data_IF_558320244684
#
_entry.id   IF_558320244684
#
_cell.length_a   1.000
_cell.length_b   1.000
_cell.length_c   1.000
_cell.angle_alpha   90.00
_cell.angle_beta   90.00
_cell.angle_gamma   90.00
#
_symmetry.space_group_name_H-M   'P 1'
#
loop_
_entity.id
_entity.type
_entity.pdbx_description
1 polymer ?
#
# COMPACT_ATOMS: atom_id res chain seq x y z
N UNK A 1 -28.47 -26.30 10.78
CA UNK A 1 -29.03 -24.83 11.87
C UNK A 1 -27.75 -23.94 11.76
N UNK A 2 -27.67 -23.26 11.10
CA UNK A 2 -26.89 -22.21 11.87
C UNK A 2 -26.61 -22.10 13.07
N UNK A 3 -25.46 -22.40 13.76
CA UNK A 3 -25.56 -21.54 14.82
C UNK A 3 -24.40 -20.38 14.73
N UNK A 4 -25.00 -19.41 15.30
CA UNK A 4 -23.99 -18.03 15.18
C UNK A 4 -23.67 -17.71 16.81
N UNK A 5 -22.87 -17.46 16.96
CA UNK A 5 -22.10 -17.14 18.50
C UNK A 5 -22.17 -15.35 18.34
N UNK A 6 -22.06 -14.86 19.34
CA UNK A 6 -21.76 -13.51 19.40
C UNK A 6 -20.34 -13.01 20.29
N UNK A 7 -19.54 -12.63 19.93
CA UNK A 7 -18.23 -11.67 20.90
C UNK A 7 -18.21 -10.54 21.30
N UNK A 8 -18.45 -10.22 22.94
CA UNK A 8 -17.91 -8.56 23.11
C UNK A 8 -16.50 -8.34 23.98
N UNK A 9 -16.60 -7.60 23.25
CA UNK A 9 -15.01 -6.69 23.45
C UNK A 9 -15.47 -6.13 24.46
N UNK A 10 -13.84 -5.61 26.20
CA UNK A 10 -14.29 -4.71 26.77
C UNK A 10 -14.97 -3.53 26.80
N UNK A 11 -14.28 -2.75 25.64
CA UNK A 11 -14.84 -1.39 25.13
C UNK A 11 -16.15 -1.36 24.53
N UNK A 12 -17.21 -2.27 24.24
CA UNK A 12 -18.53 -2.80 23.85
C UNK A 12 -18.77 -2.50 22.63
N UNK A 13 -17.43 -3.33 21.44
CA UNK A 13 -17.63 -3.58 20.45
C UNK A 13 -18.44 -5.16 20.26
N UNK A 14 -19.49 -4.91 19.56
CA UNK A 14 -19.95 -6.63 19.12
C UNK A 14 -19.68 -6.74 18.13
N UNK A 15 -19.46 -8.32 18.10
CA UNK A 15 -19.27 -9.00 16.53
C UNK A 15 -19.80 -10.50 16.84
N UNK A 16 -20.90 -10.53 15.41
CA UNK A 16 -21.09 -11.66 15.00
C UNK A 16 -19.84 -12.83 14.74
N UNK A 17 -20.15 -14.16 15.00
CA UNK A 17 -19.12 -15.09 14.55
C UNK A 17 -20.18 -16.18 13.58
N UNK A 18 -19.95 -16.12 12.44
CA UNK A 18 -20.73 -16.89 11.34
C UNK A 18 -20.32 -18.38 11.46
N UNK A 19 -21.36 -19.13 11.64
CA UNK A 19 -21.00 -20.73 11.22
C UNK A 19 -21.87 -21.55 10.68
N UNK A 20 -21.85 -22.68 9.84
CA UNK A 20 -22.55 -23.97 9.05
C UNK A 20 -22.11 -24.73 9.28
N UNK A 21 -22.47 -25.41 10.52
CA UNK A 21 -22.10 -27.53 11.03
C UNK A 21 -20.81 -26.52 11.64
N UNK A 22 -19.59 -27.48 11.28
CA UNK A 22 -18.23 -27.16 11.34
C UNK A 22 -17.36 -26.04 10.83
N UNK A 23 -18.16 -25.85 9.89
CA UNK A 23 -17.32 -24.31 8.85
C UNK A 23 -17.38 -23.16 9.65
N UNK A 24 -16.43 -22.81 10.27
CA UNK A 24 -16.10 -21.25 10.53
C UNK A 24 -16.15 -20.39 9.11
N UNK A 25 -17.67 -19.86 8.91
CA UNK A 25 -17.66 -18.40 7.76
C UNK A 25 -16.96 -17.68 7.98
N UNK A 26 -16.46 -16.73 9.18
CA UNK A 26 -16.23 -15.54 9.20
C UNK A 26 -16.88 -14.68 10.52
N UNK A 27 -16.50 -13.29 10.50
CA UNK A 27 -16.86 -12.41 10.96
C UNK A 27 -18.33 -11.99 9.98
N UNK A 28 -19.41 -11.88 11.16
CA UNK A 28 -20.70 -11.20 10.74
C UNK A 28 -20.92 -9.90 10.99
N UNK A 29 -22.09 -9.38 11.13
CA UNK A 29 -22.46 -7.92 12.16
C UNK A 29 -21.57 -7.36 12.84
N UNK A 30 -21.12 -6.06 12.57
CA UNK A 30 -20.52 -5.60 13.69
C UNK A 30 -20.89 -4.41 14.14
N UNK A 31 -20.93 -4.14 15.66
CA UNK A 31 -21.56 -3.06 16.46
C UNK A 31 -20.97 -2.16 17.12
N UNK A 32 -20.76 -1.04 17.26
CA UNK A 32 -20.43 0.06 18.52
C UNK A 32 -21.52 0.86 18.91
N UNK A 33 -21.58 0.63 20.43
CA UNK A 33 -22.53 1.53 21.25
C UNK A 33 -24.14 1.08 20.47
N UNK A 34 -24.67 0.25 19.81
CA UNK A 34 -26.07 -0.17 19.35
C UNK A 34 -25.54 0.94 17.56
N UNK A 35 -24.83 1.09 17.32
CA UNK A 35 -24.40 1.50 15.65
C UNK A 35 -23.86 0.40 15.28
N UNK A 36 -24.63 -0.44 14.23
CA UNK A 36 -24.16 -1.25 12.88
C UNK A 36 -22.91 -0.54 12.10
N UNK A 37 -21.93 -1.38 12.39
CA UNK A 37 -20.80 -0.52 11.45
C UNK A 37 -20.32 -1.57 10.05
N UNK A 38 -21.35 -2.68 10.19
CA UNK A 38 -21.31 -3.52 8.93
C UNK A 38 -22.53 -4.65 9.17
N UNK A 39 -22.98 -4.76 8.61
CA UNK A 39 -24.34 -5.72 8.32
C UNK A 39 -23.99 -7.01 8.16
N UNK A 40 -23.24 -7.64 7.37
CA UNK A 40 -22.37 -9.25 8.06
C UNK A 40 -22.96 -10.22 6.65
N UNK A 41 -24.25 -9.58 5.84
CA UNK A 41 -24.48 -10.87 5.11
C UNK A 41 -23.31 -11.49 4.20
N UNK A 42 -22.06 -11.07 4.13
CA UNK A 42 -21.02 -11.30 3.30
C UNK A 42 -19.62 -11.36 4.15
N UNK A 43 -19.77 -12.43 4.86
CA UNK A 43 -18.74 -12.96 5.86
C UNK A 43 -17.11 -12.33 5.87
N UNK A 44 -16.58 -11.69 7.09
CA UNK A 44 -14.88 -11.15 6.49
C UNK A 44 -14.38 -12.75 6.94
N UNK A 45 -13.49 -12.91 5.91
CA UNK A 45 -12.56 -14.45 5.94
C UNK A 45 -11.63 -14.00 5.40
N UNK A 46 -9.86 -14.42 5.93
CA UNK A 46 -8.75 -14.08 5.31
C UNK A 46 -8.75 -15.98 3.85
N UNK A 47 -8.06 -14.97 3.01
CA UNK A 47 -7.59 -15.95 1.62
C UNK A 47 -5.88 -16.02 1.71
N UNK A 48 -5.52 -17.07 1.85
CA UNK A 48 -4.25 -17.04 1.93
C UNK A 48 -3.49 -17.97 0.68
N UNK A 49 -2.49 -17.33 0.02
CA UNK A 49 -2.15 -18.21 -0.71
C UNK A 49 -0.83 -18.63 -0.69
N UNK A 50 -0.01 -19.66 -1.44
CA UNK A 50 1.45 -20.47 -1.07
C UNK A 50 2.15 -20.27 -2.81
N UNK A 51 3.15 -19.84 -2.98
CA UNK A 51 4.05 -19.48 -3.74
C UNK A 51 3.84 -20.66 -5.03
N UNK A 52 3.65 -21.51 -4.62
CA UNK A 52 3.06 -22.44 -5.64
C UNK A 52 2.09 -22.88 -5.76
N UNK A 53 0.67 -22.67 -5.69
CA UNK A 53 -0.47 -22.06 -6.12
C UNK A 53 -1.41 -22.50 -5.21
N UNK A 54 -1.37 -23.25 -3.71
CA UNK A 54 -2.31 -23.69 -2.66
C UNK A 54 -3.03 -22.91 -2.28
N UNK A 55 -4.27 -22.58 -2.10
CA UNK A 55 -5.03 -21.63 -1.73
C UNK A 55 -5.65 -21.81 -0.58
N UNK A 56 -5.89 -21.44 0.52
CA UNK A 56 -6.43 -21.46 2.37
C UNK A 56 -8.18 -20.82 2.04
N UNK A 57 -9.16 -20.87 1.88
CA UNK A 57 -9.72 -20.22 2.19
C UNK A 57 -11.28 -20.58 2.96
N UNK A 58 -11.20 -22.14 3.17
CA UNK A 58 -11.99 -23.04 3.95
C UNK A 58 -11.37 -23.09 5.53
N UNK A 59 -12.25 -22.21 6.08
CA UNK A 59 -11.95 -22.67 7.86
C UNK A 59 -12.89 -23.58 8.78
N UNK A 60 -12.66 -24.53 9.47
CA UNK A 60 -13.24 -25.41 10.50
C UNK A 60 -13.24 -25.54 11.76
N UNK A 61 -13.62 -26.32 12.93
CA UNK A 61 -12.91 -26.53 13.69
C UNK A 61 -12.84 -25.49 14.45
N UNK A 62 -13.54 -24.39 14.46
CA UNK A 62 -13.05 -23.63 14.86
C UNK A 62 -13.18 -23.02 17.06
N UNK A 63 -12.41 -22.96 17.51
CA UNK A 63 -12.15 -22.50 18.44
C UNK A 63 -11.92 -20.85 18.95
N UNK A 64 -13.33 -20.39 20.07
CA UNK A 64 -13.08 -19.01 20.64
C UNK A 64 -12.55 -19.40 21.78
N UNK A 65 -11.42 -18.39 22.22
CA UNK A 65 -11.12 -18.17 23.14
C UNK A 65 -10.76 -16.92 23.49
N UNK A 66 -10.99 -16.35 24.94
CA UNK A 66 -10.74 -15.08 25.40
C UNK A 66 -9.20 -15.03 25.92
N UNK A 67 -8.39 -14.25 25.69
CA UNK A 67 -6.96 -14.39 25.99
C UNK A 67 -6.26 -12.80 26.74
N UNK A 68 -6.82 -12.46 27.76
CA UNK A 68 -7.01 -11.02 28.33
C UNK A 68 -8.40 -10.57 28.04
N UNK A 69 -7.47 -9.42 27.21
CA UNK A 69 -8.64 -8.37 26.68
C UNK A 69 -8.82 -9.03 24.83
N UNK A 70 -8.16 -9.39 24.89
CA UNK A 70 -8.60 -10.25 23.47
C UNK A 70 -9.45 -11.07 22.99
N UNK A 71 -10.29 -11.83 21.93
CA UNK A 71 -10.62 -12.55 21.07
C UNK A 71 -10.08 -13.29 20.53
N UNK A 72 -9.62 -14.91 20.67
CA UNK A 72 -8.58 -15.18 19.76
C UNK A 72 -9.47 -16.63 19.35
N UNK A 73 -9.51 -16.75 17.83
CA UNK A 73 -10.37 -18.01 17.06
C UNK A 73 -9.18 -18.77 16.04
N UNK A 74 -9.16 -19.54 16.86
CA UNK A 74 -7.84 -20.80 16.16
C UNK A 74 -9.17 -21.89 15.22
N UNK A 75 -8.70 -21.31 14.09
CA UNK A 75 -9.37 -22.66 13.44
C UNK A 75 -8.93 -23.57 11.99
N UNK A 76 -8.71 -24.96 12.19
CA UNK A 76 -8.14 -25.21 11.02
C UNK A 76 -8.70 -24.76 9.49
N UNK A 77 -7.39 -24.72 8.51
CA UNK A 77 -7.38 -24.11 7.65
C UNK A 77 -7.01 -25.14 6.17
N UNK A 78 -8.25 -25.07 5.22
CA UNK A 78 -8.07 -26.36 4.53
C UNK A 78 -7.94 -25.80 3.07
N UNK A 79 -6.52 -25.91 2.54
CA UNK A 79 -5.86 -25.44 0.92
C UNK A 79 -6.22 -26.77 0.10
N UNK A 80 -6.38 -25.53 -1.15
CA UNK A 80 -6.18 -26.73 -2.43
C UNK A 80 -5.34 -25.69 -3.58
N UNK A 81 -5.30 -26.80 -3.97
CA UNK A 81 -4.39 -26.22 -5.68
C UNK A 81 -5.57 -25.26 -6.56
N UNK A 82 -5.12 -24.03 -6.38
CA UNK A 82 -5.94 -23.12 -7.65
C UNK A 82 -5.02 -22.91 -8.66
N UNK A 83 -5.97 -22.52 -10.01
CA UNK A 83 -5.28 -22.56 -11.28
C UNK A 83 -3.97 -21.37 -10.87
N UNK A 84 -2.90 -21.67 -11.70
CA UNK A 84 -1.94 -20.61 -11.66
C UNK A 84 -2.27 -19.04 -11.80
N UNK A 85 -2.30 -18.74 -10.94
CA UNK A 85 -2.42 -16.88 -11.15
C UNK A 85 -0.86 -16.61 -11.80
N UNK A 86 -0.63 -15.70 -12.95
CA UNK A 86 0.13 -14.91 -13.55
C UNK A 86 0.65 -14.11 -12.47
N UNK A 87 0.55 -13.65 -11.36
CA UNK A 87 0.74 -12.99 -10.01
C UNK A 87 2.09 -12.22 -9.62
N UNK A 88 2.92 -13.66 -9.71
CA UNK A 88 4.45 -13.17 -9.44
C UNK A 88 4.89 -11.87 -10.27
N UNK A 89 4.82 -11.58 -11.37
CA UNK A 89 5.86 -10.02 -12.83
C UNK A 89 4.43 -9.34 -12.51
N UNK A 90 3.35 -9.32 -11.55
CA UNK A 90 2.70 -7.57 -12.26
C UNK A 90 1.92 -7.04 -11.10
N UNK A 91 2.07 -5.84 -11.30
CA UNK A 91 0.99 -4.77 -10.45
C UNK A 91 -0.11 -4.95 -10.94
N UNK A 92 -0.34 -5.85 -12.13
CA UNK A 92 -1.35 -6.01 -13.04
C UNK A 92 -2.40 -7.24 -12.49
N UNK A 93 -3.65 -7.23 -13.43
CA UNK A 93 -4.46 -7.76 -13.06
C UNK A 93 -3.93 -9.96 -12.34
N UNK A 94 -4.07 -10.81 -11.45
CA UNK A 94 -4.10 -11.83 -11.57
C UNK A 94 -4.66 -12.54 -12.37
N UNK A 95 -4.04 -12.73 -13.41
CA UNK A 95 -4.82 -13.95 -14.76
C UNK A 95 -5.45 -14.51 -13.73
N UNK A 96 -6.60 -15.05 -12.78
CA UNK A 96 -7.01 -16.22 -12.85
C UNK A 96 -7.23 -17.06 -14.09
N UNK A 97 -6.75 -17.91 -14.34
CA UNK A 97 -7.65 -18.79 -15.47
C UNK A 97 -8.89 -19.22 -15.59
N UNK A 98 -9.23 -19.63 -14.62
CA UNK A 98 -10.50 -20.01 -13.76
C UNK A 98 -10.81 -21.65 -14.49
N UNK A 99 -9.43 -22.43 -14.43
CA UNK A 99 -9.53 -23.65 -14.51
C UNK A 99 -8.93 -24.27 -13.43
N UNK A 100 -9.38 -23.67 -12.30
CA UNK A 100 -9.40 -24.30 -11.27
C UNK A 100 -10.19 -25.90 -10.78
N UNK A 101 -10.98 -25.81 -12.13
CA UNK A 101 -11.48 -27.37 -12.17
C UNK A 101 -10.76 -28.86 -12.36
N UNK A 102 -9.28 -27.77 -13.21
CA UNK A 102 -8.45 -29.10 -13.46
C UNK A 102 -7.14 -28.69 -12.65
N UNK A 103 -7.36 -28.16 -11.39
CA UNK A 103 -6.26 -28.53 -10.45
C UNK A 103 -7.00 -30.06 -9.74
N UNK A 104 -5.53 -30.20 -9.43
CA UNK A 104 -5.55 -31.41 -8.51
C UNK A 104 -6.46 -31.52 -6.90
N UNK A 105 -6.93 -32.31 -6.77
CA UNK A 105 -8.19 -32.62 -5.96
C UNK A 105 -7.43 -32.79 -4.27
N UNK A 106 -6.13 -32.71 -4.47
CA UNK A 106 -5.18 -33.09 -2.93
C UNK A 106 -5.30 -31.69 -1.72
N UNK A 107 -5.76 -31.71 -0.71
CA UNK A 107 -6.19 -30.79 0.54
C UNK A 107 -4.60 -30.86 0.98
N UNK A 108 -4.27 -29.80 1.71
CA UNK A 108 -3.67 -29.59 2.63
C UNK A 108 -4.38 -28.82 3.70
N UNK A 109 -3.67 -29.08 4.90
CA UNK A 109 -3.94 -28.43 6.37
C UNK A 109 -2.90 -27.55 6.56
N UNK A 110 -3.89 -26.23 6.91
CA UNK A 110 -2.62 -25.13 8.02
C UNK A 110 -3.82 -24.85 9.07
N UNK A 111 -3.26 -24.06 9.90
CA UNK A 111 -3.70 -23.48 11.09
C UNK A 111 -3.58 -21.78 10.82
N UNK A 112 -5.14 -21.17 11.14
CA UNK A 112 -5.44 -20.10 11.37
C UNK A 112 -5.46 -19.86 12.59
N UNK A 113 -4.86 -18.52 13.40
CA UNK A 113 -5.18 -17.81 14.52
C UNK A 113 -5.29 -16.56 14.19
N UNK A 114 -6.46 -15.80 14.49
CA UNK A 114 -7.43 -14.49 14.73
C UNK A 114 -7.56 -13.85 15.43
N UNK A 115 -6.59 -12.78 15.78
CA UNK A 115 -7.16 -12.31 17.22
C UNK A 115 -7.56 -10.81 16.82
N UNK A 116 -8.29 -10.63 17.72
CA UNK A 116 -9.79 -9.32 17.86
C UNK A 116 -9.50 -8.67 19.41
N UNK A 117 -8.89 -7.36 19.20
CA UNK A 117 -8.15 -6.62 20.56
C UNK A 117 -8.82 -5.15 20.42
N UNK A 118 -9.60 -5.52 21.50
CA UNK A 118 -10.29 -3.92 21.85
C UNK A 118 -9.12 -2.77 22.07
N UNK A 119 -9.21 -1.62 21.22
CA UNK A 119 -8.81 -0.77 20.90
C UNK A 119 -9.45 0.73 21.62
N UNK A 120 -8.98 1.50 22.13
CA UNK A 120 -9.50 2.70 21.99
C UNK A 120 -8.76 4.08 21.87
N UNK A 121 -8.11 4.23 20.76
CA UNK A 121 -7.20 5.33 20.31
C UNK A 121 -7.77 6.94 20.33
N UNK A 122 -7.07 7.98 20.72
CA UNK A 122 -7.18 9.28 20.57
C UNK A 122 -7.40 9.97 19.43
N UNK A 123 -7.67 10.41 18.27
CA UNK A 123 -7.15 10.90 16.76
C UNK A 123 -7.96 12.70 16.86
N UNK A 124 -6.99 13.40 16.90
CA UNK A 124 -7.86 14.48 17.01
C UNK A 124 -8.39 15.35 17.99
N UNK A 125 -8.49 14.48 19.56
CA UNK A 125 -8.87 14.60 19.73
C UNK A 125 -10.23 13.90 20.68
N UNK A 126 -10.52 12.66 19.49
CA UNK A 126 -11.57 12.08 19.30
C UNK A 126 -11.05 10.86 19.79
N UNK A 127 -11.76 10.32 20.55
CA UNK A 127 -11.79 8.92 21.20
C UNK A 127 -12.00 7.67 19.91
N UNK A 128 -11.65 7.07 19.49
CA UNK A 128 -12.23 5.78 18.51
C UNK A 128 -12.28 4.68 19.08
N UNK A 129 -14.16 4.16 19.78
CA UNK A 129 -13.64 2.95 20.40
C UNK A 129 -14.05 1.39 19.00
N UNK A 130 -12.74 0.73 19.18
CA UNK A 130 -12.77 -0.39 18.48
C UNK A 130 -11.60 -1.46 18.60
N UNK A 131 -11.58 -2.28 17.37
CA UNK A 131 -10.28 -3.20 17.69
C UNK A 131 -9.55 -2.97 16.53
N UNK A 132 -8.27 -4.14 16.56
CA UNK A 132 -7.18 -4.84 16.01
C UNK A 132 -7.95 -6.13 15.62
N UNK A 133 -7.56 -6.21 14.27
CA UNK A 133 -7.95 -7.67 13.97
C UNK A 133 -6.32 -8.00 13.14
N UNK A 134 -5.56 -9.23 13.51
CA UNK A 134 -4.40 -9.72 13.80
C UNK A 134 -4.68 -10.92 13.20
N UNK A 135 -3.86 -11.61 11.74
CA UNK A 135 -3.63 -13.31 11.48
C UNK A 135 -2.57 -13.51 11.52
N UNK A 136 -2.63 -14.94 12.43
CA UNK A 136 -1.55 -15.42 12.30
C UNK A 136 -1.45 -17.14 11.79
N UNK A 137 -0.92 -17.52 10.40
CA UNK A 137 -0.72 -18.50 9.98
C UNK A 137 0.00 -19.57 10.22
N UNK A 138 0.40 -20.73 10.27
CA UNK A 138 0.95 -21.82 9.67
C UNK A 138 0.34 -22.87 8.59
N UNK A 139 1.19 -23.27 7.89
CA UNK A 139 1.28 -24.06 6.99
C UNK A 139 1.80 -24.89 7.12
N UNK A 140 1.06 -26.13 5.89
CA UNK A 140 1.87 -27.41 5.74
C UNK A 140 3.16 -27.22 5.79
N UNK A 141 4.10 -28.04 6.03
CA UNK A 141 5.75 -28.22 5.66
C UNK A 141 5.70 -28.45 4.32
N UNK A 142 6.87 -27.58 4.18
CA UNK A 142 7.50 -27.64 2.79
C UNK A 142 6.62 -26.58 1.50
N UNK A 143 5.15 -26.22 2.12
CA UNK A 143 4.55 -25.03 1.09
C UNK A 143 5.11 -23.47 2.13
N UNK A 144 5.64 -22.80 1.27
CA UNK A 144 5.34 -21.07 1.76
C UNK A 144 4.51 -20.22 1.42
N UNK A 145 4.50 -19.54 2.34
CA UNK A 145 3.18 -18.51 1.98
C UNK A 145 3.74 -16.87 1.87
N UNK A 146 3.95 -15.98 1.08
CA UNK A 146 4.16 -14.48 1.62
C UNK A 146 2.97 -13.48 1.25
N UNK A 147 2.33 -13.88 0.77
CA UNK A 147 0.72 -13.05 1.37
C UNK A 147 -0.37 -13.67 1.47
N UNK A 148 -1.14 -12.81 2.33
CA UNK A 148 -2.67 -12.98 2.58
C UNK A 148 -3.54 -11.59 2.08
N UNK A 149 -4.65 -11.93 1.95
CA UNK A 149 -5.93 -11.19 1.72
C UNK A 149 -7.01 -10.73 2.57
N UNK A 150 -7.28 -9.73 4.07
CA UNK A 150 -8.54 -9.54 4.13
C UNK A 150 -9.24 -8.97 2.60
N UNK A 151 -10.67 -9.98 2.08
CA UNK A 151 -11.60 -9.03 2.25
C UNK A 151 -12.73 -8.79 3.06
N UNK A 152 -13.15 -7.61 3.30
CA UNK A 152 -13.92 -7.29 4.10
C UNK A 152 -14.96 -6.14 3.47
N UNK A 153 -16.21 -5.63 4.06
CA UNK A 153 -17.31 -4.61 3.90
C UNK A 153 -17.36 -3.94 5.25
N UNK A 154 -17.31 -2.76 5.30
CA UNK A 154 -17.52 -1.50 6.10
C UNK A 154 -18.56 -0.79 5.66
N UNK A 155 -19.95 -0.52 6.22
CA UNK A 155 -20.81 0.16 5.67
C UNK A 155 -21.62 0.49 7.23
N UNK A 156 -21.09 1.99 7.53
CA UNK A 156 -21.57 2.71 8.70
C UNK A 156 -22.94 2.96 8.55
N UNK A 157 -23.82 2.30 9.86
CA UNK A 157 -25.23 2.01 9.89
C UNK A 157 -25.88 1.10 8.64
N UNK A 158 -24.84 0.05 8.52
CA UNK A 158 -25.42 -1.19 7.52
C UNK A 158 -25.86 -0.82 6.29
N UNK A 159 -25.50 0.43 5.32
CA UNK A 159 -25.61 0.35 4.32
C UNK A 159 -24.52 1.88 3.87
N UNK A 160 -24.33 2.07 2.35
CA UNK A 160 -23.52 3.28 1.99
C UNK A 160 -23.99 4.27 1.86
N UNK A 161 -25.46 4.64 2.20
CA UNK A 161 -26.48 5.35 1.83
C UNK A 161 -26.47 6.10 3.01
N UNK A 162 -25.88 7.27 2.42
CA UNK A 162 -26.01 8.27 3.53
C UNK A 162 -24.65 8.98 4.29
N UNK A 163 -23.62 8.09 4.10
CA UNK A 163 -22.39 7.95 4.59
C UNK A 163 -22.06 8.96 3.15
N UNK A 164 -20.35 9.39 3.62
CA UNK A 164 -19.48 10.32 2.68
C UNK A 164 -17.83 9.17 3.15
N UNK A 165 -17.45 8.76 1.71
CA UNK A 165 -16.16 8.70 2.01
C UNK A 165 -14.84 9.54 1.85
N UNK A 166 -13.89 10.00 2.40
CA UNK A 166 -12.40 10.62 2.26
C UNK A 166 -11.58 10.14 2.26
N UNK A 167 -11.05 9.47 1.16
CA UNK A 167 -10.00 8.61 0.27
C UNK A 167 -9.16 9.52 -1.01
N UNK A 168 -8.27 9.92 -0.29
CA UNK A 168 -7.35 10.65 -1.03
C UNK A 168 -6.41 8.96 -1.74
N UNK A 169 -6.63 9.28 -2.94
CA UNK A 169 -6.21 8.29 -3.94
C UNK A 169 -5.27 9.36 -5.23
N UNK A 170 -4.54 8.63 -5.50
CA UNK A 170 -3.54 9.05 -7.13
C UNK A 170 -4.58 9.26 -8.21
N UNK A 171 -5.12 7.51 -8.31
CA UNK A 171 -5.76 7.02 -9.57
C UNK A 171 -7.10 7.62 -10.28
N UNK A 172 -7.29 8.54 -8.76
CA UNK A 172 -8.72 9.06 -9.25
C UNK A 172 -8.71 10.61 -8.07
N UNK A 173 -7.79 11.06 -8.48
CA UNK A 173 -7.95 12.87 -8.02
C UNK A 173 -9.41 13.36 -7.98
N UNK A 174 -10.41 13.19 -8.31
CA UNK A 174 -11.29 13.65 -9.05
C UNK A 174 -12.23 13.46 -7.99
N UNK A 175 -12.12 12.33 -7.28
CA UNK A 175 -12.89 11.41 -5.88
C UNK A 175 -12.23 11.23 -4.73
N UNK A 176 -11.61 12.37 -4.32
CA UNK A 176 -11.05 12.37 -3.21
C UNK A 176 -12.35 12.22 -1.96
N UNK A 177 -13.74 12.79 -2.04
CA UNK A 177 -14.54 12.60 -1.58
C UNK A 177 -15.81 12.58 -1.94
N UNK A 178 -16.28 11.36 -1.65
CA UNK A 178 -17.22 11.30 -2.10
C UNK A 178 -18.99 10.36 -1.37
N UNK A 179 -20.19 11.39 -1.65
CA UNK A 179 -21.19 10.99 -1.04
C UNK A 179 -21.15 9.41 -1.67
N UNK A 180 -21.77 8.60 -0.70
CA UNK A 180 -21.82 7.08 -1.32
C UNK A 180 -23.14 6.84 -0.94
N UNK A 181 -23.67 6.28 -2.13
CA UNK A 181 -25.43 5.43 -2.18
C UNK A 181 -25.01 4.69 -3.18
N UNK A 182 -26.18 3.94 -3.10
CA UNK A 182 -26.55 2.87 -4.18
C UNK A 182 -26.21 3.30 -5.77
N UNK A 183 -26.60 3.70 -6.05
CA UNK A 183 -26.15 4.32 -7.13
C UNK A 183 -25.05 4.91 -7.63
N UNK A 184 -24.51 5.03 -6.82
CA UNK A 184 -22.80 5.63 -6.54
C UNK A 184 -21.78 4.25 -7.30
N UNK A 185 -20.88 4.54 -8.02
CA UNK A 185 -19.78 3.75 -8.44
C UNK A 185 -18.63 4.55 -7.97
N UNK A 186 -17.70 3.85 -7.28
CA UNK A 186 -16.48 3.95 -6.68
C UNK A 186 -15.37 3.03 -6.70
N UNK A 187 -13.98 3.29 -7.19
CA UNK A 187 -12.83 2.65 -7.08
C UNK A 187 -12.17 3.18 -6.97
N UNK A 188 -10.56 2.53 -5.58
CA UNK A 188 -9.42 2.94 -5.72
C UNK A 188 -8.20 2.57 -6.76
N UNK A 189 -8.99 1.59 -7.28
CA UNK A 189 -8.02 0.87 -8.46
C UNK A 189 -7.42 2.13 -10.00
N UNK A 190 -6.68 1.68 -10.20
CA UNK A 190 -6.18 2.91 -11.76
C UNK A 190 -6.64 1.87 -12.84
N UNK A 191 -7.81 2.07 -13.29
CA UNK A 191 -8.27 1.27 -14.47
C UNK A 191 -8.25 1.70 -15.88
N UNK A 192 -7.62 3.33 -15.57
CA UNK A 192 -7.36 4.11 -16.68
C UNK A 192 -6.36 3.07 -17.24
N UNK A 193 -5.61 3.28 -18.53
CA UNK A 193 -4.27 3.58 -19.20
C UNK A 193 -4.44 5.37 -19.05
N UNK A 194 -2.95 5.22 -18.45
CA UNK A 194 -2.70 7.08 -18.27
C UNK A 194 -2.17 7.24 -20.07
N UNK A 195 -2.67 8.28 -20.36
CA UNK A 195 -2.38 9.33 -21.74
C UNK A 195 -0.88 9.42 -21.86
N UNK A 196 0.37 9.28 -22.59
CA UNK A 196 1.70 9.20 -22.60
C UNK A 196 2.06 7.98 -21.64
N UNK A 197 1.67 7.07 -20.75
CA UNK A 197 2.51 6.21 -20.72
C UNK A 197 1.66 4.99 -21.38
N UNK A 198 2.40 3.69 -21.66
CA UNK A 198 2.23 2.92 -22.39
C UNK A 198 1.64 1.42 -21.20
N UNK A 199 1.52 1.57 -20.14
CA UNK A 199 0.50 0.95 -19.64
C UNK A 199 -0.10 1.60 -18.93
N UNK A 200 -1.14 0.43 -18.44
CA UNK A 200 -2.79 0.36 -17.55
C UNK A 200 -1.79 0.90 -15.98
N UNK A 201 -2.80 1.70 -15.59
CA UNK A 201 -2.67 2.04 -14.21
C UNK A 201 -2.50 0.59 -13.35
N UNK A 202 -2.21 1.00 -11.81
CA UNK A 202 -1.68 -0.20 -10.85
C UNK A 202 -3.57 -0.05 -10.55
N UNK A 203 -4.09 -1.95 -10.11
CA UNK A 203 -5.10 -2.36 -9.82
C UNK A 203 -5.13 -1.92 -7.93
N UNK A 204 -3.79 -2.63 -7.30
CA UNK A 204 -3.77 -2.43 -5.90
C UNK A 204 -2.53 -1.26 -5.55
N UNK A 205 -3.37 -0.27 -4.57
CA UNK A 205 -2.77 0.96 -4.24
C UNK A 205 -1.53 0.68 -3.33
N UNK A 206 -0.79 0.90 -2.84
CA UNK A 206 0.65 0.81 -1.80
C UNK A 206 -0.35 1.80 -0.39
N UNK A 207 -0.44 1.10 0.51
CA UNK A 207 -0.67 2.04 1.85
C UNK A 207 1.01 2.75 1.94
N UNK A 208 1.12 3.62 2.43
CA UNK A 208 2.30 4.21 2.47
C UNK A 208 2.98 4.53 1.40
N UNK A 209 2.65 3.75 0.09
CA UNK A 209 3.19 4.35 -0.78
C UNK A 209 3.16 5.22 -1.73
N UNK A 210 1.97 6.47 -1.08
CA UNK A 210 1.88 7.76 -2.12
C UNK A 210 0.68 7.19 -2.59
N UNK A 211 -0.02 6.04 -3.21
CA UNK A 211 -1.04 5.85 -4.36
C UNK A 211 -2.16 6.13 -3.42
N UNK A 212 -2.39 5.64 -2.34
CA UNK A 212 -3.43 5.75 -1.38
C UNK A 212 -3.69 6.47 0.09
N UNK A 213 -4.66 6.90 0.75
CA UNK A 213 -4.48 7.28 2.37
C UNK A 213 -3.95 6.26 2.96
N UNK A 214 -3.21 6.28 3.90
CA UNK A 214 -2.73 5.39 5.02
C UNK A 214 -4.01 4.23 5.78
N UNK A 215 -5.42 5.32 5.81
CA UNK A 215 -6.23 4.48 6.56
C UNK A 215 -7.38 4.89 5.69
N UNK A 216 -8.31 4.31 5.65
CA UNK A 216 -9.92 4.46 4.97
C UNK A 216 -10.82 5.46 6.20
N UNK A 217 -11.11 6.49 5.21
CA UNK A 217 -12.63 7.04 6.44
C UNK A 217 -13.74 7.68 5.81
N UNK A 218 -14.71 6.46 6.76
CA UNK A 218 -16.32 7.08 5.97
C UNK A 218 -16.83 7.55 7.26
N UNK A 219 -17.36 8.92 6.97
CA UNK A 219 -18.28 9.44 8.04
C UNK A 219 -19.97 9.48 7.66
N UNK A 220 -20.46 9.44 8.77
CA UNK A 220 -22.12 10.14 8.62
C UNK A 220 -22.35 11.22 9.26
N UNK A 221 -23.70 11.62 10.06
CA UNK A 221 -23.91 12.64 10.78
C UNK A 221 -24.04 11.83 11.94
N UNK A 222 -23.81 10.48 12.03
CA UNK A 222 -23.89 9.99 13.56
C UNK A 222 -22.56 9.71 13.77
N UNK A 223 -21.87 9.93 13.32
CA UNK A 223 -20.28 9.66 13.56
C UNK A 223 -19.03 9.31 12.15
N UNK A 224 -18.24 9.01 12.63
CA UNK A 224 -17.05 8.37 11.49
C UNK A 224 -16.34 6.83 11.87
N UNK A 225 -16.51 6.38 11.07
CA UNK A 225 -15.30 4.68 11.07
C UNK A 225 -14.31 4.92 10.38
N UNK A 226 -13.15 5.11 10.86
CA UNK A 226 -11.69 4.51 10.38
C UNK A 226 -11.11 3.24 10.45
N UNK A 227 -10.48 3.19 8.98
CA UNK A 227 -9.66 1.87 9.40
C UNK A 227 -8.61 2.13 8.65
N UNK A 228 -7.75 1.55 9.60
CA UNK A 228 -6.09 1.87 9.13
C UNK A 228 -5.28 1.02 9.73
N UNK A 229 -3.44 0.80 9.33
CA UNK A 229 -2.91 -0.57 9.78
C UNK A 229 -1.50 0.48 11.40
N UNK A 230 -1.59 -0.55 12.31
CA UNK A 230 -0.93 -0.25 13.01
C UNK A 230 0.67 0.15 13.07
N UNK A 231 1.32 -0.20 12.36
CA UNK A 231 2.61 0.39 11.50
C UNK A 231 2.61 0.02 10.33
N UNK A 232 3.46 0.89 9.29
CA UNK A 232 3.90 0.89 8.15
C UNK A 232 4.31 -0.70 7.84
N UNK A 233 3.10 -1.19 6.92
CA UNK A 233 4.23 -2.53 5.69
C UNK A 233 3.80 -2.42 4.47
N UNK A 234 4.31 -3.80 3.57
CA UNK A 234 3.75 -3.93 2.35
C UNK A 234 2.45 -4.40 2.37
N UNK A 235 1.40 -3.50 1.95
CA UNK A 235 0.14 -3.75 1.68
C UNK A 235 -0.38 -3.15 0.88
N UNK A 236 -0.78 -4.08 -0.06
CA UNK A 236 -1.58 -3.73 -1.23
C UNK A 236 -3.05 -3.67 -1.05
N UNK A 237 -3.54 -2.57 -1.24
CA UNK A 237 -5.00 -2.28 -0.74
C UNK A 237 -6.18 -1.59 -2.51
N UNK A 238 -7.33 -1.95 -2.19
CA UNK A 238 -8.19 -1.30 -3.20
C UNK A 238 -9.26 -1.14 -2.37
N UNK A 239 -10.27 -0.49 -2.81
CA UNK A 239 -11.50 0.00 -1.94
C UNK A 239 -12.47 -0.11 -3.30
N UNK A 240 -13.89 -0.82 -3.20
CA UNK A 240 -14.77 -1.11 -4.42
C UNK A 240 -16.05 -1.12 -3.79
N UNK A 241 -16.90 0.10 -4.51
CA UNK A 241 -18.55 0.10 -4.31
C UNK A 241 -18.90 0.15 -5.63
N UNK A 242 -19.72 -0.70 -6.08
CA UNK A 242 -20.58 -1.11 -7.25
C UNK A 242 -21.58 -0.22 -7.08
N UNK A 243 -22.35 0.36 -8.66
CA UNK A 243 -23.96 0.81 -8.61
C UNK A 243 -24.91 -0.23 -8.54
N UNK A 244 -25.71 -0.52 -7.58
CA UNK A 244 -26.66 -0.89 -6.90
C UNK A 244 -26.48 -2.07 -5.65
N UNK A 245 -24.89 -1.90 -5.17
CA UNK A 245 -24.82 -2.57 -4.18
C UNK A 245 -24.71 -1.49 -3.17
N UNK A 246 -24.96 -1.92 -1.43
CA UNK A 246 -25.01 -1.11 -0.72
C UNK A 246 -23.93 -1.29 0.29
N UNK A 247 -22.73 -2.19 -0.24
CA UNK A 247 -22.04 -2.22 0.45
C UNK A 247 -20.86 -1.31 -0.17
N UNK A 248 -19.06 -0.91 0.88
CA UNK A 248 -18.42 -0.47 0.29
C UNK A 248 -17.20 -2.10 0.73
N UNK A 249 -16.71 -2.12 -0.41
CA UNK A 249 -15.73 -3.22 -0.18
C UNK A 249 -14.43 -2.84 -0.09
N UNK A 250 -13.29 -3.69 0.63
CA UNK A 250 -12.20 -3.12 1.10
C UNK A 250 -11.19 -4.57 0.84
N UNK A 251 -10.55 -4.28 0.06
CA UNK A 251 -9.56 -5.27 -0.67
C UNK A 251 -8.05 -5.39 0.55
N UNK A 252 -7.40 -6.16 1.23
CA UNK A 252 -5.97 -5.44 1.80
C UNK A 252 -5.45 -7.02 1.91
N UNK A 253 -4.09 -7.18 0.63
CA UNK A 253 -3.01 -7.98 0.49
C UNK A 253 -1.92 -7.87 1.44
N UNK A 254 -1.90 -8.23 2.38
CA UNK A 254 -0.40 -8.45 2.91
C UNK A 254 0.21 -8.89 2.76
N UNK A 255 1.86 -8.25 2.39
CA UNK A 255 2.81 -9.18 1.86
C UNK A 255 3.83 -9.45 2.67
N UNK A 256 4.84 -10.13 3.13
CA UNK A 256 5.68 -10.83 4.21
C UNK A 256 6.73 -11.30 2.88
N UNK A 257 7.94 -12.24 3.86
CA UNK A 257 8.92 -12.87 3.43
C UNK A 257 8.27 -14.13 3.08
N UNK A 258 8.43 -14.92 2.32
CA UNK A 258 8.03 -16.02 1.96
C UNK A 258 8.25 -17.10 3.48
N UNK A 259 7.46 -17.54 3.57
CA UNK A 259 7.73 -18.56 4.93
C UNK A 259 6.48 -19.84 5.23
N UNK A 260 6.42 -20.61 6.00
CA UNK A 260 5.27 -21.34 6.16
C UNK A 260 4.71 -20.58 7.52
N UNK A 261 5.17 -19.84 8.07
CA UNK A 261 4.49 -18.89 9.04
C UNK A 261 4.21 -17.49 8.30
N UNK A 262 2.75 -16.97 8.74
CA UNK A 262 2.75 -15.50 8.07
C UNK A 262 1.97 -15.20 9.02
N UNK A 263 2.19 -13.63 9.41
CA UNK A 263 1.79 -13.09 10.76
C UNK A 263 1.16 -11.54 10.08
N UNK A 264 0.20 -10.69 10.01
CA UNK A 264 -0.27 -9.82 9.26
C UNK A 264 -0.05 -8.84 10.57
N UNK A 265 0.33 -7.27 10.49
CA UNK A 265 0.35 -6.31 10.57
C UNK A 265 -1.52 -5.86 11.19
N UNK A 266 -1.56 -5.48 12.89
CA UNK A 266 -2.45 -5.35 12.95
C UNK A 266 -3.70 -4.26 12.31
N UNK A 267 -5.15 -4.84 11.66
CA UNK A 267 -6.09 -3.58 11.02
C UNK A 267 -6.62 -3.46 12.12
N UNK A 268 -6.59 -2.32 12.73
CA UNK A 268 -7.64 -1.27 13.34
C UNK A 268 -8.97 -0.53 12.85
N UNK A 269 -9.87 -1.44 13.23
CA UNK A 269 -11.65 -0.83 12.68
C UNK A 269 -12.13 0.04 13.83
N UNK A 270 -12.02 1.32 13.88
CA UNK A 270 -12.63 1.83 15.18
C UNK A 270 -13.76 3.02 14.63
N UNK A 271 -14.81 3.32 15.53
CA UNK A 271 -16.33 3.92 15.51
C UNK A 271 -15.60 5.05 16.46
N UNK A 272 -15.62 6.76 16.21
CA UNK A 272 -16.29 7.68 16.82
C UNK A 272 -17.47 8.45 16.73
N UNK A 273 -18.28 8.01 17.76
CA UNK A 273 -19.75 8.61 18.08
C UNK A 273 -19.81 9.91 17.92
N UNK A 274 -20.95 10.87 16.74
CA UNK A 274 -20.79 12.24 16.98
C UNK A 274 -21.52 12.73 18.13
N UNK A 275 -20.71 13.91 18.72
CA UNK A 275 -21.68 14.45 19.96
C UNK A 275 -22.62 15.05 19.91
N UNK A 276 -23.03 15.49 18.70
CA UNK A 276 -24.38 16.01 18.07
C UNK A 276 -24.55 15.33 16.38
N UNK A 277 -24.87 16.46 15.67
CA UNK A 277 -24.36 15.83 14.46
C UNK A 277 -23.00 16.51 13.33
N UNK A 278 -22.18 15.65 13.34
CA UNK A 278 -21.10 15.55 12.20
C UNK A 278 -21.22 16.30 11.21
N UNK A 279 -20.52 17.38 10.69
CA UNK A 279 -20.66 18.57 9.31
C UNK A 279 -19.50 17.80 8.76
N UNK A 280 -19.47 18.52 7.57
CA UNK A 280 -18.52 17.99 6.20
C UNK A 280 -17.06 18.74 7.10
N UNK A 281 -17.47 20.09 7.55
CA UNK A 281 -16.21 20.34 8.12
C UNK A 281 -15.53 19.78 9.09
N UNK A 282 -16.17 18.78 10.01
CA UNK A 282 -15.59 17.75 11.35
C UNK A 282 -15.11 17.25 10.73
N UNK A 283 -15.68 16.52 10.07
CA UNK A 283 -15.39 15.22 8.98
C UNK A 283 -13.91 15.42 8.42
N UNK A 284 -13.75 16.64 7.97
CA UNK A 284 -12.38 17.12 7.29
C UNK A 284 -11.25 17.07 7.98
N UNK A 285 -11.68 17.79 9.07
CA UNK A 285 -10.71 18.11 10.54
C UNK A 285 -10.24 17.01 10.97
N UNK A 286 -11.67 15.96 11.28
CA UNK A 286 -10.44 14.50 11.74
C UNK A 286 -9.99 13.77 10.77
N UNK A 287 -10.66 13.87 9.57
CA UNK A 287 -9.40 13.27 8.82
C UNK A 287 -7.87 14.01 8.51
N UNK A 288 -7.83 15.24 8.30
CA UNK A 288 -6.74 15.82 8.41
C UNK A 288 -5.57 14.93 10.19
N UNK A 289 -6.72 15.23 10.90
CA UNK A 289 -6.07 14.46 12.32
C UNK A 289 -5.74 13.19 12.01
N UNK A 290 -6.55 12.26 11.83
CA UNK A 290 -6.53 11.23 11.04
C UNK A 290 -5.15 10.67 10.37
N UNK A 291 -4.74 11.49 8.98
CA UNK A 291 -3.38 11.94 8.85
C UNK A 291 -2.16 12.20 8.85
N UNK A 292 -2.85 13.03 10.52
CA UNK A 292 -1.14 13.38 11.14
C UNK A 292 -1.10 12.30 11.79
N UNK A 293 -1.91 11.89 12.75
CA UNK A 293 -1.82 10.65 13.29
C UNK A 293 -1.20 9.23 12.87
N UNK A 294 -1.42 9.01 11.88
CA UNK A 294 -0.80 7.71 11.04
C UNK A 294 0.67 8.34 10.57
N UNK A 295 1.06 9.53 9.79
CA UNK A 295 2.23 9.96 9.46
C UNK A 295 3.03 10.08 10.77
N UNK A 296 2.75 10.68 11.95
CA UNK A 296 3.75 10.65 12.80
C UNK A 296 3.88 9.33 13.14
N UNK A 297 3.42 7.75 13.08
CA UNK A 297 3.56 6.61 13.32
C UNK A 297 3.98 6.53 12.25
N UNK A 298 4.47 5.77 11.06
CA UNK A 298 5.22 6.27 9.90
C UNK A 298 6.66 6.95 10.01
N UNK A 299 6.21 7.83 10.28
CA UNK A 299 7.78 8.67 10.94
C UNK A 299 8.42 7.86 12.26
N UNK A 300 7.73 7.59 13.27
CA UNK A 300 8.21 6.99 14.33
C UNK A 300 8.74 5.80 13.90
N UNK A 301 8.42 4.82 12.46
CA UNK A 301 8.38 3.51 12.43
C UNK A 301 9.70 3.47 11.46
N UNK A 302 9.79 4.77 11.14
CA UNK A 302 11.10 4.69 9.97
C UNK A 302 12.05 5.30 10.41
N UNK A 303 12.14 5.70 11.88
CA UNK A 303 12.64 6.74 12.26
C UNK A 303 13.16 8.30 11.98
N UNK A 304 12.35 8.31 11.56
CA UNK A 304 12.57 9.96 10.54
C UNK A 304 11.95 10.85 11.12
N UNK A 305 11.91 12.27 10.96
CA UNK A 305 10.82 13.12 11.50
C UNK A 305 9.99 13.69 10.57
N UNK A 306 8.83 14.01 11.06
CA UNK A 306 7.71 14.84 9.83
C UNK A 306 8.37 16.21 9.54
N UNK A 307 8.43 16.37 8.24
CA UNK A 307 8.88 17.89 7.94
C UNK A 307 7.68 18.30 7.41
N UNK A 308 7.72 19.52 7.69
CA UNK A 308 6.55 20.67 7.02
C UNK A 308 6.10 20.41 5.79
N UNK A 309 5.35 20.87 5.22
CA UNK A 309 4.86 20.67 3.64
C UNK A 309 5.31 21.67 2.98
N UNK A 310 6.69 21.88 2.36
CA UNK A 310 6.86 22.80 1.76
C UNK A 310 6.23 22.82 0.49
N UNK A 311 6.19 24.75 0.34
CA UNK A 311 5.47 24.47 -1.49
C UNK A 311 6.59 24.03 -2.51
N UNK A 312 6.49 23.11 -2.98
CA UNK A 312 7.17 22.37 -4.21
C UNK A 312 6.97 22.43 -5.53
N UNK A 313 7.58 22.56 -6.59
CA UNK A 313 7.18 22.39 -7.61
C UNK A 313 8.38 20.82 -8.16
N UNK A 314 7.43 20.31 -8.78
CA UNK A 314 8.35 19.13 -9.51
C UNK A 314 8.43 19.59 -10.57
N UNK A 315 9.65 19.08 -11.20
CA UNK A 315 10.25 19.10 -12.77
C UNK A 315 10.62 17.99 -13.30
N UNK A 316 9.61 17.78 -14.16
CA UNK A 316 10.00 16.65 -15.20
C UNK A 316 11.33 17.33 -16.38
N UNK A 317 13.08 16.45 -15.49
CA UNK A 317 14.35 16.42 -16.27
C UNK A 317 14.17 15.29 -17.21
N UNK A 318 14.29 16.02 -18.20
CA UNK A 318 14.82 14.89 -19.14
C UNK A 318 15.66 15.47 -20.69
N UNK A 319 15.81 15.18 -21.52
CA UNK A 319 16.67 15.60 -22.83
C UNK A 319 16.18 17.29 -23.21
N UNK A 320 14.84 17.46 -23.14
CA UNK A 320 14.44 18.90 -23.11
C UNK A 320 14.56 19.92 -22.21
N UNK A 321 15.05 19.50 -21.10
CA UNK A 321 15.38 20.01 -20.09
C UNK A 321 16.85 19.76 -19.30
N UNK A 322 17.34 20.21 -19.46
CA UNK A 322 18.99 19.97 -19.28
C UNK A 322 18.85 20.97 -17.86
N UNK A 323 19.75 20.90 -17.08
CA UNK A 323 20.24 21.22 -15.47
C UNK A 323 20.42 22.99 -15.54
N UNK A 324 21.55 23.22 -16.78
CA UNK A 324 21.80 24.87 -16.93
C UNK A 324 20.55 25.33 -17.68
N UNK A 325 20.17 25.19 -18.66
CA UNK A 325 18.74 25.73 -18.95
C UNK A 325 17.52 25.96 -18.00
N UNK A 326 17.21 24.78 -17.34
CA UNK A 326 16.74 24.86 -15.95
C UNK A 326 16.81 25.85 -14.79
N UNK A 327 17.83 25.68 -14.74
CA UNK A 327 18.59 27.14 -14.31
C UNK A 327 18.41 28.42 -14.21
N UNK A 328 18.95 28.60 -15.44
CA UNK A 328 18.64 29.52 -15.85
C UNK A 328 17.17 30.65 -16.33
N UNK A 329 16.40 29.61 -16.54
CA UNK A 329 15.09 29.88 -17.02
C UNK A 329 13.79 29.37 -15.94
N UNK A 330 14.20 28.70 -14.90
CA UNK A 330 12.87 28.53 -13.76
C UNK A 330 13.19 28.37 -12.40
N UNK A 331 14.83 29.04 -11.86
CA UNK A 331 14.67 29.28 -10.77
C UNK A 331 14.23 30.09 -10.18
N UNK A 332 14.43 31.23 -11.25
CA UNK A 332 14.29 33.00 -10.61
C UNK A 332 13.13 32.57 -10.68
N UNK A 333 11.87 32.77 -11.58
CA UNK A 333 10.28 32.39 -11.67
C UNK A 333 9.90 32.00 -10.22
N UNK A 334 10.55 30.69 -10.31
CA UNK A 334 9.74 29.61 -9.20
C UNK A 334 10.09 29.95 -7.55
N UNK A 335 11.09 30.76 -7.71
CA UNK A 335 11.38 31.73 -6.45
C UNK A 335 10.83 33.05 -6.07
N UNK A 336 10.26 33.47 -6.99
CA UNK A 336 8.99 34.77 -7.07
C UNK A 336 7.85 33.82 -6.91
N UNK A 337 7.45 33.07 -7.47
CA UNK A 337 6.48 32.13 -6.72
C UNK A 337 5.83 31.65 -5.72
N UNK A 338 7.52 31.63 -4.50
CA UNK A 338 7.62 31.12 -3.92
C UNK A 338 7.90 30.02 -2.93
N UNK A 339 7.73 29.01 -4.49
CA UNK A 339 8.34 28.18 -3.94
C UNK A 339 9.56 27.46 -3.03
N UNK A 340 9.93 26.76 -2.32
CA UNK A 340 10.97 26.30 -1.47
C UNK A 340 11.54 25.04 -1.81
N UNK A 341 10.93 24.66 -2.53
CA UNK A 341 11.60 22.85 -3.20
C UNK A 341 10.99 23.33 -4.48
N UNK A 342 12.46 22.52 -5.50
CA UNK A 342 12.55 21.94 -6.61
C UNK A 342 12.64 20.54 -6.38
N UNK A 343 12.13 19.59 -6.85
CA UNK A 343 12.12 18.40 -6.82
C UNK A 343 12.41 17.75 -8.35
N UNK A 344 13.22 17.58 -8.64
CA UNK A 344 13.98 17.01 -9.88
C UNK A 344 13.09 15.48 -10.19
N UNK A 345 12.81 14.78 -11.32
CA UNK A 345 12.86 13.75 -11.80
C UNK A 345 14.11 12.99 -11.77
N UNK A 346 14.16 11.13 -12.58
CA UNK A 346 15.26 10.72 -11.85
C UNK A 346 16.96 11.73 -12.74
N UNK A 347 17.84 11.73 -11.85
CA UNK A 347 19.08 12.54 -12.65
C UNK A 347 19.60 11.68 -13.33
N UNK A 348 19.44 10.04 -12.82
CA UNK A 348 20.50 8.93 -13.56
C UNK A 348 20.45 8.61 -15.03
N UNK A 349 21.66 8.35 -15.49
CA UNK A 349 21.69 7.58 -16.97
C UNK A 349 20.79 6.39 -16.70
N UNK A 350 19.41 7.02 -17.85
CA UNK A 350 18.30 6.14 -17.93
C UNK A 350 17.91 6.16 -19.09
N UNK A 351 16.62 5.49 -19.00
CA UNK A 351 15.99 5.35 -20.65
C UNK A 351 15.33 6.93 -20.86
N UNK A 352 15.06 7.65 -19.57
CA UNK A 352 14.82 8.71 -19.76
C UNK A 352 15.47 9.68 -20.33
N UNK A 353 16.64 9.73 -20.54
CA UNK A 353 17.70 10.61 -20.44
C UNK A 353 18.63 10.24 -21.45
N UNK A 354 18.29 9.00 -22.35
CA UNK A 354 18.66 8.56 -23.52
C UNK A 354 17.87 8.90 -25.14
N UNK A 355 18.13 9.20 -26.46
CA UNK A 355 17.97 9.58 -27.30
C UNK A 355 17.60 8.28 -27.31
N UNK A 356 15.85 8.37 -27.88
CA UNK A 356 14.97 6.62 -28.75
C UNK A 356 14.42 6.06 -27.19
N UNK A 357 14.92 6.22 -26.00
CA UNK A 357 14.07 5.67 -25.32
C UNK A 357 12.73 5.92 -24.89
N UNK A 358 12.22 5.29 -24.08
CA UNK A 358 10.46 5.16 -23.84
C UNK A 358 10.44 6.77 -22.91
N UNK A 359 11.01 7.23 -21.87
CA UNK A 359 10.79 7.97 -21.50
C UNK A 359 11.02 7.76 -19.76
N UNK A 360 10.77 6.54 -19.54
CA UNK A 360 10.89 6.21 -18.30
C UNK A 360 12.42 6.18 -17.51
N UNK A 361 12.05 7.20 -16.40
CA UNK A 361 12.90 7.21 -15.33
C UNK A 361 13.22 6.37 -14.40
N UNK A 362 12.88 5.57 -14.08
CA UNK A 362 12.59 3.92 -13.50
C UNK A 362 13.77 3.47 -13.88
N UNK A 363 13.96 3.61 -15.24
CA UNK A 363 14.68 2.85 -15.63
C UNK A 363 16.35 3.04 -15.67
N UNK A 364 16.87 2.61 -14.47
CA UNK A 364 18.41 2.98 -14.36
C UNK A 364 19.16 2.17 -15.07
N UNK A 365 20.02 2.65 -15.96
CA UNK A 365 21.15 1.68 -16.42
C UNK A 365 22.58 1.98 -15.87
N UNK A 366 22.47 3.01 -14.94
CA UNK A 366 23.86 3.51 -14.02
C UNK A 366 23.56 4.24 -13.44
N UNK A 367 24.24 4.23 -11.76
CA UNK A 367 23.86 5.27 -11.05
C UNK A 367 24.99 6.59 -11.07
N UNK A 368 25.09 7.42 -12.48
CA UNK A 368 25.67 8.73 -12.78
C UNK A 368 24.83 9.41 -13.45
N UNK A 369 25.16 10.60 -12.67
CA UNK A 369 24.52 11.78 -13.14
C UNK A 369 24.18 11.85 -14.89
N UNK A 370 23.43 11.68 -15.30
CA UNK A 370 23.13 11.95 -17.22
C UNK A 370 24.01 12.68 -17.29
N UNK A 371 24.86 12.42 -18.31
CA UNK A 371 26.00 13.52 -19.34
C UNK A 371 25.05 14.13 -20.17
N UNK A 372 23.76 13.60 -21.08
CA UNK A 372 22.66 14.18 -21.81
C UNK A 372 22.19 15.73 -20.74
N UNK A 373 21.88 15.49 -19.73
CA UNK A 373 21.50 16.56 -19.04
C UNK A 373 22.57 17.52 -18.58
N UNK A 374 23.35 17.30 -18.94
CA UNK A 374 24.16 18.46 -18.04
C UNK A 374 25.57 17.94 -17.34
N UNK A 375 25.33 16.19 -17.00
CA UNK A 375 26.40 16.16 -15.99
C UNK A 375 26.50 16.40 -14.51
N UNK A 376 27.76 16.09 -13.74
CA UNK A 376 27.17 16.61 -12.51
C UNK A 376 27.52 18.51 -12.13
N UNK A 377 28.35 18.45 -13.16
CA UNK A 377 28.69 20.44 -13.43
C UNK A 377 27.61 20.68 -13.80
N UNK A 378 26.70 20.29 -14.34
CA UNK A 378 25.13 20.99 -14.52
C UNK A 378 24.31 20.54 -13.37
N UNK A 379 24.34 19.82 -12.79
CA UNK A 379 23.46 19.35 -11.66
C UNK A 379 23.96 20.38 -10.48
N UNK A 380 25.30 20.80 -10.63
CA UNK A 380 26.22 21.16 -9.24
C UNK A 380 25.44 23.06 -9.58
N UNK A 381 25.76 23.53 -10.98
CA UNK A 381 25.30 24.33 -11.65
C UNK A 381 23.71 25.22 -11.25
N UNK A 382 23.04 23.86 -11.25
CA UNK A 382 21.41 24.55 -11.00
C UNK A 382 21.35 23.98 -9.34
N UNK A 383 22.08 23.73 -8.35
CA UNK A 383 21.77 23.61 -7.03
C UNK A 383 22.38 24.65 -6.30
N UNK A 384 23.80 25.75 -6.85
CA UNK A 384 24.26 26.47 -6.55
C UNK A 384 23.31 27.81 -6.53
N UNK A 385 22.12 27.94 -8.35
CA UNK A 385 21.47 28.52 -8.69
C UNK A 385 20.12 28.79 -7.42
N UNK A 386 19.82 27.25 -7.34
CA UNK A 386 18.68 27.20 -6.51
C UNK A 386 18.73 28.21 -4.86
N UNK A 387 19.93 27.24 -4.74
CA UNK A 387 20.62 27.96 -2.94
C UNK A 387 20.34 29.22 -3.07
N UNK A 388 21.05 30.65 -4.33
CA UNK A 388 21.01 31.69 -4.14
C UNK A 388 19.49 32.36 -3.59
N UNK A 389 18.80 31.64 -4.23
CA UNK A 389 16.94 31.66 -3.65
C UNK A 389 16.62 31.09 -2.11
N UNK A 390 17.54 30.74 -1.44
CA UNK A 390 17.34 29.97 -0.21
C UNK A 390 16.36 28.65 -0.50
N UNK A 391 16.33 28.53 -1.64
CA UNK A 391 15.30 26.88 -2.00
C UNK A 391 16.46 25.90 -1.75
N UNK A 392 15.64 24.52 -1.55
CA UNK A 392 15.80 23.28 -1.84
C UNK A 392 15.91 22.62 -3.35
N UNK A 393 17.14 22.03 -3.46
CA UNK A 393 16.86 21.14 -4.54
C UNK A 393 17.04 19.38 -4.14
N UNK A 394 15.73 18.71 -4.24
CA UNK A 394 15.78 16.93 -4.38
C UNK A 394 15.98 16.79 -5.46
N UNK A 395 16.31 15.40 -5.62
CA UNK A 395 16.03 14.43 -6.92
C UNK A 395 15.44 13.16 -6.23
N UNK A 396 14.71 12.78 -7.65
CA UNK A 396 14.08 11.16 -7.54
C UNK A 396 15.18 10.40 -7.23
N UNK A 397 15.32 9.50 -6.08
CA UNK A 397 16.23 8.33 -6.23
C UNK A 397 16.12 7.37 -7.40
N UNK A 398 14.88 7.47 -7.46
CA UNK A 398 14.67 5.72 -8.74
C UNK A 398 14.67 4.88 -7.95
N UNK A 399 14.21 4.20 -6.81
CA UNK A 399 14.57 3.41 -5.97
C UNK A 399 14.75 2.16 -6.46
N UNK A 400 16.33 1.36 -6.48
CA UNK A 400 16.84 -0.02 -6.62
C UNK A 400 16.39 -0.89 -7.39
N UNK A 401 15.48 -0.33 -8.46
CA UNK A 401 14.83 -0.68 -9.88
C UNK A 401 16.14 -0.45 -10.65
N UNK A 402 16.56 -1.60 -12.05
CA UNK A 402 17.39 -1.30 -12.71
C UNK A 402 17.09 -1.83 -13.47
N UNK A 403 17.17 -1.19 -14.84
CA UNK A 403 17.22 -1.33 -16.50
C UNK A 403 18.01 -2.50 -16.73
N UNK A 404 17.30 -2.72 -18.20
CA UNK A 404 18.15 -3.99 -18.71
C UNK A 404 19.52 -3.87 -18.80
N UNK A 405 20.04 -2.90 -19.07
CA UNK A 405 21.45 -2.37 -19.81
C UNK A 405 22.05 -2.37 -18.53
N UNK A 406 21.61 -1.63 -17.32
CA UNK A 406 22.11 -1.67 -15.67
C UNK A 406 22.56 -3.41 -15.19
N UNK A 407 21.89 -4.24 -15.87
CA UNK A 407 21.82 -5.80 -15.31
C UNK A 407 23.10 -6.30 -16.23
N UNK A 408 23.15 -5.72 -17.52
CA UNK A 408 24.22 -5.95 -18.16
C UNK A 408 25.73 -5.42 -17.37
N UNK A 409 25.25 -4.22 -16.91
CA UNK A 409 26.91 -3.61 -16.02
C UNK A 409 27.13 -5.01 -14.82
N UNK A 410 26.33 -5.39 -14.35
CA UNK A 410 26.24 -6.32 -13.13
C UNK A 410 26.61 -7.58 -13.26
N UNK A 411 26.48 -8.41 -14.77
CA UNK A 411 26.93 -9.20 -14.96
C UNK A 411 28.18 -9.43 -15.71
N UNK A 412 28.50 -7.67 -16.11
CA UNK A 412 29.77 -7.87 -16.57
C UNK A 412 30.88 -7.35 -15.42
N UNK A 413 30.32 -6.96 -14.60
CA UNK A 413 31.51 -6.76 -13.52
C UNK A 413 30.65 -7.70 -12.61
N UNK A 414 30.45 -8.96 -12.68
CA UNK A 414 30.28 -10.30 -11.43
C UNK A 414 29.46 -10.18 -10.70
N UNK A 415 28.85 -8.83 -10.44
CA UNK A 415 27.69 -9.01 -9.53
C UNK A 415 26.69 -9.60 -9.37
N UNK A 416 26.31 -10.61 -10.27
CA UNK A 416 24.99 -10.90 -10.51
C UNK A 416 23.98 -11.55 -8.85
N UNK A 417 25.01 -11.75 -8.26
CA UNK A 417 24.47 -12.14 -6.67
C UNK A 417 23.62 -10.72 -6.12
N UNK A 418 23.71 -9.46 -6.47
CA UNK A 418 23.35 -8.52 -6.15
C UNK A 418 21.90 -8.35 -6.39
N UNK A 419 21.68 -9.21 -7.58
CA UNK A 419 20.02 -8.90 -8.18
C UNK A 419 18.94 -9.53 -7.51
N UNK A 420 18.19 -9.31 -6.80
CA UNK A 420 17.09 -9.93 -6.54
C UNK A 420 16.60 -11.00 -7.41
N UNK A 421 15.86 -12.48 -6.74
CA UNK A 421 16.12 -13.31 -7.55
C UNK A 421 14.14 -14.16 -6.97
N UNK A 422 13.61 -14.81 -7.28
CA UNK A 422 12.82 -15.93 -6.69
C UNK A 422 13.32 -17.16 -6.43
N UNK A 423 12.86 -17.70 -5.06
CA UNK A 423 12.94 -18.99 -4.44
C UNK A 423 13.42 -19.90 -5.84
N UNK A 424 12.92 -19.85 -7.08
CA UNK A 424 13.16 -20.69 -8.18
C UNK A 424 14.64 -20.19 -8.56
N UNK A 425 15.25 -19.00 -8.40
CA UNK A 425 16.19 -18.12 -9.22
C UNK A 425 16.13 -17.37 -10.51
N UNK A 426 14.54 -17.48 -10.62
CA UNK A 426 14.44 -16.83 -11.61
C UNK A 426 14.84 -15.48 -11.24
N UNK A 427 14.96 -14.47 -12.25
CA UNK A 427 14.92 -13.05 -12.12
C UNK A 427 13.88 -12.39 -11.59
N UNK A 428 13.55 -11.40 -10.31
CA UNK A 428 12.74 -10.62 -9.97
C UNK A 428 12.14 -9.63 -10.40
N UNK A 429 10.93 -9.53 -11.24
CA UNK A 429 11.00 -8.23 -12.69
C UNK A 429 10.38 -7.04 -11.79
N UNK A 430 10.58 -7.03 -10.24
CA UNK A 430 9.71 -5.39 -9.48
C UNK A 430 8.48 -5.11 -10.18
N UNK A 431 8.07 -5.86 -11.35
CA UNK A 431 6.50 -5.92 -11.73
C UNK A 431 6.33 -4.52 -12.94
N UNK A 432 7.42 -4.60 -13.90
CA UNK A 432 7.80 -3.97 -14.84
C UNK A 432 9.15 -5.24 -15.63
N UNK A 433 8.42 -5.48 -16.54
CA UNK A 433 9.32 -6.41 -17.84
C UNK A 433 10.24 -5.75 -17.75
N UNK A 434 10.87 -4.31 -17.84
CA UNK A 434 11.87 -3.72 -18.63
C UNK A 434 12.81 -3.77 -17.22
N UNK A 435 12.68 -4.56 -16.03
CA UNK A 435 13.44 -3.39 -15.18
C UNK A 435 13.38 -5.02 -13.79
N UNK A 436 14.56 -4.73 -13.25
CA UNK A 436 15.15 -5.84 -12.05
C UNK A 436 15.01 -4.88 -10.98
N UNK A 437 15.46 -5.57 -9.48
CA UNK A 437 15.67 -5.39 -8.41
C UNK A 437 16.95 -5.32 -8.05
N UNK A 438 17.61 -4.37 -7.51
CA UNK A 438 18.34 -4.61 -6.03
C UNK A 438 18.52 -5.69 -4.92
N UNK A 439 19.08 -6.61 -4.43
CA UNK A 439 18.55 -7.22 -3.37
C UNK A 439 19.64 -6.49 -2.04
N UNK A 440 18.71 -5.64 -1.62
CA UNK A 440 19.12 -4.49 -0.50
C UNK A 440 19.56 -5.15 0.33
N UNK A 441 19.46 -6.47 1.08
CA UNK A 441 19.97 -7.52 1.75
C UNK A 441 21.04 -7.99 1.54
N UNK A 442 21.53 -7.73 0.59
CA UNK A 442 23.40 -7.92 -0.55
C UNK A 442 23.66 -6.47 0.62
N UNK A 443 24.82 -6.95 1.43
CA UNK A 443 25.13 -5.30 2.13
C UNK A 443 26.35 -4.38 1.33
N UNK A 444 26.47 -5.37 0.49
CA UNK A 444 27.47 -4.16 -0.38
C UNK A 444 26.52 -3.88 -1.66
N UNK A 445 25.76 -4.31 -2.35
CA UNK A 445 24.57 -3.88 -3.03
C UNK A 445 23.78 -2.45 -2.35
N UNK A 446 23.36 -2.99 -0.91
CA UNK A 446 22.79 -1.65 -0.68
C UNK A 446 23.66 -0.88 -0.33
N UNK A 447 25.08 -0.72 0.29
CA UNK A 447 26.16 0.03 0.57
C UNK A 447 26.42 0.84 -1.16
N UNK A 448 26.64 0.18 -1.82
CA UNK A 448 26.55 1.19 -3.40
C UNK A 448 25.57 1.92 -3.71
N UNK A 449 24.46 2.02 -3.63
CA UNK A 449 23.51 2.34 -3.61
C UNK A 449 23.56 3.75 -3.15
N UNK A 450 23.86 3.39 -2.13
CA UNK A 450 23.84 4.87 -0.65
C UNK A 450 24.68 5.81 -0.96
N UNK A 451 26.09 5.06 -1.04
CA UNK A 451 27.44 5.77 -1.42
C UNK A 451 27.23 6.12 -2.61
N UNK A 452 27.04 6.03 -4.00
CA UNK A 452 26.59 6.50 -4.85
C UNK A 452 25.93 7.93 -4.63
N UNK A 453 24.53 7.89 -4.23
CA UNK A 453 23.56 8.82 -3.58
C UNK A 453 24.36 9.86 -3.19
N UNK A 454 25.51 9.70 -1.75
CA UNK A 454 25.35 10.19 -0.38
C UNK A 454 26.86 11.05 -1.29
N UNK A 455 27.51 10.50 -2.38
CA UNK A 455 28.55 11.01 -3.41
C UNK A 455 28.10 12.06 -4.23
N UNK A 456 27.21 12.00 -4.94
CA UNK A 456 26.64 12.53 -5.84
C UNK A 456 25.84 13.95 -5.16
N UNK A 457 25.60 13.94 -3.71
CA UNK A 457 25.10 15.19 -2.87
C UNK A 457 25.94 15.78 -2.39
N UNK A 458 27.22 15.36 -2.79
CA UNK A 458 28.49 15.96 -1.96
C UNK A 458 29.23 16.90 -2.74
N UNK A 459 29.10 15.84 -4.08
CA UNK A 459 30.04 16.54 -4.95
C UNK A 459 28.89 17.49 -5.80
N UNK A 460 28.25 17.55 -5.64
CA UNK A 460 26.89 18.40 -6.97
C UNK A 460 26.18 19.98 -5.52
N UNK A 461 26.52 19.19 -4.17
CA UNK A 461 25.32 20.31 -3.35
C UNK A 461 23.77 20.33 -3.62
N UNK A 462 23.38 18.77 -4.18
CA UNK A 462 22.09 18.78 -4.28
C UNK A 462 21.70 18.59 -2.41
N UNK A 463 20.59 18.60 -1.95
CA UNK A 463 20.14 18.94 -0.41
C UNK A 463 19.44 17.64 -0.02
N UNK A 464 18.85 16.56 -1.63
CA UNK A 464 18.66 15.01 -1.08
C UNK A 464 17.94 14.32 -1.92
N UNK A 465 17.63 13.17 -1.35
CA UNK A 465 16.76 12.34 -2.92
C UNK A 465 15.56 11.73 -2.35
#
# INVERSE_FOLDING_TARGET
MNQNASVKLDNGIEIELLRAGSRFLGLGPVQAGGVLLRKGDRPIRPVLATMDGIAFSDFGDAEIAREGQSVVIRARAVGRWQSATDDMVSHWWPVRTGLDYLAPSEEFEGRLEWRLTPKEPVIGGVTFSGFVSRYAFTGPAGKYICRMEDRSTWELGGSTDGNTLIERCYYTPEKHEVDLGRGIEYSTSGRAKMEGFGGWAFQYSLRWGGSIAPFDFLFSADGALIRGFETPAYIRSWLCKRAGDDRLGFFDEHFAQADQKLETVGTFVGFARARGAWTRTDARNLWTAALDYYTERACEFARTKPKPILPMMTLPNGLNHPFRETADTLVEPAAKLGFKVLWLHPIWDSEMNRPGGYGNGCSVYDWKVAEELGGEAGLKYLADKVHQHGMLLIAWCGGIRQGWEHNAWVRENQHMDWLARYINHRQFGSGYDCMTGLDVNHDAAYRYAIETCRGVVERTGLDGF
#
